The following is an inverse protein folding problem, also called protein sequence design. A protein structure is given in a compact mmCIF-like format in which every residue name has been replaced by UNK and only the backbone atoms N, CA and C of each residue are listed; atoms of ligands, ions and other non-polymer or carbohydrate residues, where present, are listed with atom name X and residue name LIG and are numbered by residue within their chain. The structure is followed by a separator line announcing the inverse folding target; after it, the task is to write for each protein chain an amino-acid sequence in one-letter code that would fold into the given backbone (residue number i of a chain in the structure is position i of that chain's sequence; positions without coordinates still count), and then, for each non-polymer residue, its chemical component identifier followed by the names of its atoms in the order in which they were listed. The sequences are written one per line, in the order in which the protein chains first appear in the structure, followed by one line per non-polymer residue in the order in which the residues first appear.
data_IF_919052866435
#
_entry.id   IF_919052866435
#
_cell.length_a   1.000
_cell.length_b   1.000
_cell.length_c   1.000
_cell.angle_alpha   90.00
_cell.angle_beta   90.00
_cell.angle_gamma   90.00
#
_symmetry.space_group_name_H-M   'P 1'
#
loop_
_entity.id
_entity.type
_entity.pdbx_description
1 polymer ?
#
# COMPACT_ATOMS: atom_id res chain seq x y z
N UNK A 1 -34.17 -7.14 -18.96
CA UNK A 1 -34.55 -8.74 -19.03
C UNK A 1 -34.33 -9.24 -20.59
N UNK A 2 -34.71 -8.98 -21.42
CA UNK A 2 -34.94 -9.62 -23.27
C UNK A 2 -33.50 -8.94 -23.66
N UNK A 3 -33.69 -7.66 -23.75
CA UNK A 3 -32.46 -6.61 -24.19
C UNK A 3 -31.35 -6.84 -23.75
N UNK A 4 -30.87 -6.56 -22.65
CA UNK A 4 -30.09 -7.25 -21.48
C UNK A 4 -28.83 -8.72 -22.08
N UNK A 5 -30.23 -9.90 -21.86
CA UNK A 5 -30.10 -10.93 -22.97
C UNK A 5 -29.19 -11.15 -24.31
N UNK A 6 -30.03 -10.33 -25.53
CA UNK A 6 -29.63 -10.04 -26.70
C UNK A 6 -28.03 -9.66 -26.62
N UNK A 7 -27.67 -8.46 -25.88
CA UNK A 7 -26.67 -7.58 -25.84
C UNK A 7 -25.64 -8.33 -25.29
N UNK A 8 -26.18 -9.61 -24.41
CA UNK A 8 -25.12 -10.36 -23.82
C UNK A 8 -24.44 -11.25 -24.76
N UNK A 9 -25.84 -12.08 -25.58
CA UNK A 9 -25.57 -12.72 -27.01
C UNK A 9 -24.62 -12.24 -28.12
N UNK A 10 -25.04 -11.04 -28.27
CA UNK A 10 -24.50 -10.31 -29.34
C UNK A 10 -23.06 -10.09 -28.84
N UNK A 11 -22.47 -10.11 -27.37
CA UNK A 11 -21.30 -9.89 -27.19
C UNK A 11 -20.54 -11.54 -27.58
N UNK A 12 -21.29 -12.65 -26.57
CA UNK A 12 -20.64 -13.88 -26.58
C UNK A 12 -20.44 -14.53 -28.09
N UNK A 13 -21.55 -14.04 -29.08
CA UNK A 13 -21.65 -14.93 -30.54
C UNK A 13 -20.78 -13.72 -31.63
N UNK A 14 -20.46 -12.90 -30.83
CA UNK A 14 -19.61 -11.71 -31.64
C UNK A 14 -20.65 -11.09 -32.75
N UNK A 15 -20.85 -9.79 -32.53
CA UNK A 15 -22.03 -8.95 -32.79
C UNK A 15 -22.33 -9.04 -34.85
N UNK A 16 -23.48 -9.93 -35.15
CA UNK A 16 -23.45 -10.37 -36.81
C UNK A 16 -23.10 -8.78 -37.51
N UNK A 17 -21.93 -8.97 -38.61
CA UNK A 17 -20.85 -8.61 -39.71
C UNK A 17 -21.82 -6.87 -40.09
N UNK A 18 -21.24 -6.00 -39.39
CA UNK A 18 -21.12 -5.06 -40.04
C UNK A 18 -20.11 -4.23 -39.91
N UNK A 19 -19.47 -4.51 -40.51
CA UNK A 19 -18.10 -3.51 -41.00
C UNK A 19 -17.26 -2.72 -39.61
N UNK A 20 -16.14 -3.25 -39.16
CA UNK A 20 -14.68 -3.00 -38.80
C UNK A 20 -14.40 -3.12 -37.04
N UNK A 21 -15.26 -3.58 -36.52
CA UNK A 21 -14.23 -4.12 -35.01
C UNK A 21 -14.19 -6.13 -35.48
N UNK A 22 -14.58 -6.44 -36.40
CA UNK A 22 -14.96 -8.14 -36.41
C UNK A 22 -13.23 -8.58 -37.19
N UNK A 23 -12.54 -7.53 -37.35
CA UNK A 23 -10.97 -8.16 -38.33
C UNK A 23 -10.13 -8.25 -37.49
N UNK A 24 -10.09 -7.53 -35.70
CA UNK A 24 -8.78 -6.98 -34.98
C UNK A 24 -8.39 -8.73 -34.62
N UNK A 25 -7.06 -7.80 -35.05
CA UNK A 25 -6.11 -9.00 -34.45
C UNK A 25 -5.67 -8.58 -33.27
N UNK A 26 -5.19 -10.24 -32.72
CA UNK A 26 -4.50 -9.94 -30.93
C UNK A 26 -3.50 -8.89 -31.19
N UNK A 27 -2.62 -8.77 -32.17
CA UNK A 27 -1.76 -7.85 -31.84
C UNK A 27 -1.87 -6.62 -32.43
N UNK A 28 -3.05 -6.16 -32.66
CA UNK A 28 -3.55 -4.85 -33.33
C UNK A 28 -3.65 -4.12 -31.55
N UNK A 29 -2.70 -2.41 -31.87
CA UNK A 29 -2.75 -2.09 -31.29
C UNK A 29 -3.94 -1.22 -30.86
N UNK A 30 -5.15 -1.04 -31.24
CA UNK A 30 -6.29 -0.45 -30.83
C UNK A 30 -6.63 -1.73 -29.64
N UNK A 31 -6.03 -2.66 -29.29
CA UNK A 31 -6.80 -3.72 -28.58
C UNK A 31 -6.23 -3.78 -27.62
N UNK A 32 -7.21 -3.74 -26.22
CA UNK A 32 -6.50 -3.77 -25.16
C UNK A 32 -5.86 -4.49 -24.42
N UNK A 33 -4.37 -4.83 -24.56
CA UNK A 33 -3.61 -5.87 -23.43
C UNK A 33 -3.87 -6.51 -22.68
N UNK A 34 -4.22 -5.69 -21.99
CA UNK A 34 -4.08 -5.21 -20.34
C UNK A 34 -5.98 -6.18 -19.75
N UNK A 35 -6.64 -6.40 -20.68
CA UNK A 35 -8.33 -6.49 -21.08
C UNK A 35 -8.08 -8.29 -21.39
N UNK A 36 -6.76 -8.15 -22.44
CA UNK A 36 -6.71 -9.95 -22.83
C UNK A 36 -5.66 -10.74 -21.66
N UNK A 37 -4.76 -9.80 -20.95
CA UNK A 37 -4.04 -10.48 -20.25
C UNK A 37 -4.63 -10.91 -18.78
N UNK A 38 -6.36 -10.13 -18.57
CA UNK A 38 -6.68 -10.14 -16.65
C UNK A 38 -7.91 -8.95 -17.32
N UNK A 39 -7.46 -8.31 -15.80
CA UNK A 39 -8.71 -7.62 -16.00
C UNK A 39 -8.41 -5.95 -15.79
N UNK A 40 -8.93 -5.43 -17.07
CA UNK A 40 -8.45 -4.03 -16.94
C UNK A 40 -9.05 -3.21 -16.32
N UNK A 41 -7.91 -2.43 -15.57
CA UNK A 41 -8.04 -1.51 -14.20
C UNK A 41 -9.19 -0.44 -14.72
N UNK A 42 -9.50 -0.08 -16.24
CA UNK A 42 -10.27 0.99 -16.18
C UNK A 42 -12.13 0.07 -16.09
N UNK A 43 -11.99 -1.13 -16.90
CA UNK A 43 -13.27 -1.61 -16.13
C UNK A 43 -13.61 -1.78 -15.16
N UNK A 44 -12.63 -2.57 -13.73
CA UNK A 44 -12.87 -2.70 -12.74
C UNK A 44 -12.92 -1.30 -11.51
N UNK A 45 -13.24 0.23 -12.42
CA UNK A 45 -13.37 1.38 -11.15
C UNK A 45 -14.23 1.97 -11.92
N UNK A 46 -14.86 1.23 -12.91
CA UNK A 46 -16.29 1.92 -13.83
C UNK A 46 -17.40 2.16 -12.32
N UNK A 47 -17.57 3.59 -12.35
CA UNK A 47 -18.89 4.06 -11.94
C UNK A 47 -18.24 4.05 -9.95
N UNK A 48 -16.66 4.49 -9.98
CA UNK A 48 -16.35 4.55 -8.88
C UNK A 48 -15.61 6.17 -8.55
N UNK A 49 -15.42 6.39 -7.45
CA UNK A 49 -14.82 7.75 -6.99
C UNK A 49 -13.47 7.91 -8.15
N UNK A 50 -12.96 6.45 -7.81
CA UNK A 50 -11.53 6.85 -8.54
C UNK A 50 -11.85 6.49 -10.25
N UNK A 51 -13.17 6.50 -10.93
CA UNK A 51 -13.17 5.93 -12.34
C UNK A 51 -12.65 6.85 -12.99
N UNK A 52 -11.53 6.52 -13.84
CA UNK A 52 -10.46 7.20 -15.07
C UNK A 52 -11.73 7.24 -16.70
N UNK A 53 -12.59 6.65 -16.41
CA UNK A 53 -13.40 6.85 -17.69
C UNK A 53 -13.69 5.32 -18.44
N UNK A 54 -14.22 5.39 -19.74
CA UNK A 54 -14.24 4.22 -20.50
C UNK A 54 -12.50 4.04 -21.18
N UNK A 55 -12.54 2.42 -21.56
CA UNK A 55 -11.04 2.38 -22.11
C UNK A 55 -10.43 3.28 -23.36
N UNK A 56 -9.81 4.10 -23.22
CA UNK A 56 -9.60 4.39 -24.25
C UNK A 56 -9.49 2.99 -25.50
N UNK A 57 -8.52 1.96 -25.31
CA UNK A 57 -8.97 0.45 -26.32
C UNK A 57 -10.05 -0.71 -26.21
N UNK A 58 -9.94 -0.99 -27.43
CA UNK A 58 -10.77 -1.50 -27.59
C UNK A 58 -11.01 -3.28 -26.98
N UNK A 59 -12.20 -3.38 -25.97
CA UNK A 59 -12.16 -4.53 -24.91
C UNK A 59 -13.40 -5.45 -26.07
N UNK A 60 -12.76 -7.22 -26.02
CA UNK A 60 -13.60 -7.43 -26.99
C UNK A 60 -13.06 -9.35 -26.39
N UNK A 61 -13.99 -9.56 -25.69
CA UNK A 61 -14.50 -11.25 -25.11
C UNK A 61 -14.02 -11.77 -25.99
N UNK A 62 -14.30 -12.03 -27.53
CA UNK A 62 -13.98 -13.17 -28.22
C UNK A 62 -11.99 -13.39 -28.16
N UNK A 63 -11.56 -12.47 -28.22
CA UNK A 63 -10.40 -11.74 -28.50
C UNK A 63 -9.62 -12.48 -27.02
N UNK A 64 -10.28 -12.46 -26.05
CA UNK A 64 -9.87 -12.61 -24.92
C UNK A 64 -9.61 -14.20 -24.74
N UNK A 65 -11.00 -14.72 -25.20
CA UNK A 65 -11.06 -16.25 -25.39
C UNK A 65 -10.19 -16.93 -26.14
N UNK A 66 -9.48 -16.13 -26.95
CA UNK A 66 -8.66 -16.72 -27.94
C UNK A 66 -7.23 -16.34 -27.01
N UNK A 67 -7.35 -15.47 -26.50
CA UNK A 67 -5.91 -15.54 -25.71
C UNK A 67 -5.57 -16.79 -24.62
N UNK A 68 -7.03 -16.65 -24.06
CA UNK A 68 -6.88 -17.99 -23.35
C UNK A 68 -6.48 -19.09 -23.38
N UNK A 69 -7.19 -19.53 -25.14
CA UNK A 69 -6.57 -20.85 -25.24
C UNK A 69 -5.52 -20.82 -25.83
N UNK A 70 -4.43 -19.97 -25.96
CA UNK A 70 -3.00 -20.20 -26.56
C UNK A 70 -2.09 -20.75 -25.20
N UNK A 71 -0.69 -21.71 -25.91
CA UNK A 71 -0.33 -21.78 -25.13
C UNK A 71 0.60 -21.08 -24.15
N UNK A 72 1.52 -21.23 -23.04
CA UNK A 72 2.06 -20.53 -22.33
C UNK A 72 3.23 -19.86 -23.34
N UNK A 73 3.48 -20.84 -23.83
CA UNK A 73 4.49 -20.42 -24.80
C UNK A 73 4.64 -19.19 -25.71
N UNK A 74 3.27 -19.37 -26.49
CA UNK A 74 2.62 -18.35 -27.18
C UNK A 74 2.54 -16.98 -26.59
N UNK A 75 1.65 -17.22 -25.41
CA UNK A 75 1.45 -15.84 -24.42
C UNK A 75 2.48 -14.99 -23.88
N UNK A 76 3.36 -15.51 -23.50
CA UNK A 76 5.06 -15.25 -23.73
C UNK A 76 6.02 -14.71 -24.53
N UNK A 77 5.47 -15.22 -26.07
CA UNK A 77 6.20 -14.37 -27.33
C UNK A 77 5.28 -12.94 -27.25
N UNK A 78 3.91 -12.84 -27.09
CA UNK A 78 3.38 -11.85 -27.26
C UNK A 78 3.96 -10.52 -26.41
N UNK A 79 3.87 -11.23 -25.34
CA UNK A 79 4.18 -10.42 -23.63
C UNK A 79 3.09 -9.20 -23.29
N UNK A 80 2.20 -10.02 -23.95
CA UNK A 80 0.85 -9.06 -23.25
C UNK A 80 0.74 -9.17 -21.98
N UNK A 81 1.62 -10.10 -20.55
CA UNK A 81 1.35 -10.27 -19.51
C UNK A 81 2.72 -9.31 -18.83
N UNK A 82 3.38 -8.61 -19.95
CA UNK A 82 4.29 -7.60 -19.19
C UNK A 82 3.74 -6.36 -19.37
N UNK A 83 3.28 -5.77 -20.58
CA UNK A 83 2.61 -4.61 -20.70
C UNK A 83 1.44 -4.72 -19.03
N UNK A 84 0.55 -5.97 -19.10
CA UNK A 84 -0.62 -5.61 -17.53
C UNK A 84 0.31 -5.13 -16.46
N UNK A 85 1.78 -6.27 -16.62
CA UNK A 85 2.15 -5.64 -14.92
C UNK A 85 2.40 -4.50 -14.97
N UNK A 86 2.96 -4.25 -15.71
CA UNK A 86 3.56 -2.25 -15.99
C UNK A 86 2.08 -1.44 -15.93
N UNK A 87 1.33 -1.73 -16.28
CA UNK A 87 0.16 -1.20 -16.71
C UNK A 87 -0.57 -1.08 -14.76
N UNK A 88 -0.40 -2.51 -14.40
CA UNK A 88 -0.78 -2.66 -12.86
C UNK A 88 -0.28 -1.80 -11.46
N UNK A 89 1.23 -1.91 -12.28
CA UNK A 89 2.17 -1.52 -11.20
C UNK A 89 2.31 0.62 -11.14
N UNK A 90 1.78 1.11 -12.35
CA UNK A 90 1.61 2.05 -12.21
C UNK A 90 0.31 2.63 -11.42
N UNK A 91 -0.59 1.87 -11.82
CA UNK A 91 -1.86 2.19 -10.37
C UNK A 91 -1.81 1.67 -9.28
N UNK A 92 -0.88 0.75 -8.77
CA UNK A 92 -0.42 0.10 -7.59
C UNK A 92 0.28 1.84 -6.89
N UNK A 93 1.56 2.26 -7.64
CA UNK A 93 2.00 3.14 -7.28
C UNK A 93 1.52 4.61 -7.36
N UNK A 94 0.44 5.06 -7.73
CA UNK A 94 -0.58 5.83 -7.84
C UNK A 94 -1.21 5.56 -6.41
N UNK A 95 -1.59 4.88 -6.65
CA UNK A 95 -2.72 4.10 -4.80
C UNK A 95 -1.72 4.45 -3.81
N UNK A 96 -0.35 3.92 -3.96
CA UNK A 96 0.37 3.81 -2.50
C UNK A 96 0.95 5.44 -2.17
N UNK A 97 1.35 6.07 -2.94
CA UNK A 97 1.15 7.78 -3.26
C UNK A 97 0.40 8.28 -2.63
N UNK A 98 -1.42 8.32 -3.04
CA UNK A 98 -2.10 8.54 -2.47
C UNK A 98 -2.58 8.01 -0.96
N UNK A 99 -2.39 6.91 -0.55
CA UNK A 99 -2.64 6.03 0.69
C UNK A 99 -1.41 6.95 1.60
N UNK A 100 -0.07 7.44 0.77
CA UNK A 100 1.10 7.69 1.89
C UNK A 100 0.73 9.63 2.50
N UNK A 101 0.24 10.11 1.19
CA UNK A 101 -0.26 11.33 1.43
C UNK A 101 -1.73 11.46 2.27
N UNK A 102 -2.08 10.63 1.82
CA UNK A 102 -3.51 10.53 2.90
C UNK A 102 -2.65 10.36 5.00
N UNK A 103 -1.62 9.33 4.99
CA UNK A 103 -1.14 8.98 5.94
C UNK A 103 -0.58 10.44 6.55
N UNK A 104 0.15 11.05 5.69
CA UNK A 104 1.07 12.64 6.17
C UNK A 104 -0.31 13.19 6.78
N UNK A 105 -1.20 13.71 6.20
CA UNK A 105 -2.23 14.51 6.34
C UNK A 105 -2.95 13.89 8.00
N UNK A 106 -2.51 12.71 8.28
CA UNK A 106 -3.55 12.07 9.78
C UNK A 106 -1.65 11.99 10.14
N UNK A 107 -1.29 12.19 10.24
CA UNK A 107 0.26 11.75 10.69
C UNK A 107 0.60 13.18 11.43
N UNK A 108 1.00 13.45 13.01
CA UNK A 108 1.33 14.53 13.25
C UNK A 108 2.66 14.90 12.86
N UNK A 109 2.95 16.08 12.74
CA UNK A 109 3.96 16.35 12.20
C UNK A 109 5.40 16.37 13.41
N UNK A 110 6.51 16.21 13.05
CA UNK A 110 7.16 15.91 14.01
C UNK A 110 8.04 17.81 15.18
N UNK A 111 6.84 18.34 14.16
CA UNK A 111 7.54 20.02 14.99
C UNK A 111 6.03 20.04 16.29
N UNK A 112 4.80 19.26 15.72
CA UNK A 112 3.49 19.04 16.79
C UNK A 112 4.01 18.35 17.85
N UNK A 113 4.41 17.13 17.77
CA UNK A 113 5.48 16.10 18.76
C UNK A 113 6.34 16.77 19.62
N UNK A 114 7.10 17.42 18.88
CA UNK A 114 8.33 18.27 20.01
C UNK A 114 7.63 19.81 20.16
N UNK A 115 6.78 19.89 20.11
CA UNK A 115 5.99 21.46 20.79
C UNK A 115 5.02 20.96 22.36
N UNK A 116 4.03 19.44 21.64
CA UNK A 116 4.01 18.75 22.69
C UNK A 116 4.90 18.34 23.70
N UNK A 117 6.15 17.85 23.59
CA UNK A 117 6.75 17.17 24.56
C UNK A 117 7.42 18.11 24.95
N UNK A 118 7.62 19.67 24.81
CA UNK A 118 8.37 20.86 25.57
C UNK A 118 7.11 21.47 26.29
N UNK A 119 6.02 21.92 25.95
CA UNK A 119 4.71 21.90 26.60
C UNK A 119 5.05 20.96 28.17
N UNK A 120 4.76 19.41 27.69
CA UNK A 120 4.64 18.43 29.01
C UNK A 120 5.84 18.75 29.82
N UNK A 121 7.27 18.86 29.20
CA UNK A 121 8.41 19.17 30.18
C UNK A 121 8.03 20.69 30.98
N UNK A 122 7.80 21.91 30.60
CA UNK A 122 7.19 22.29 31.15
C UNK A 122 6.53 22.36 32.24
N UNK A 123 5.45 21.61 32.30
CA UNK A 123 4.44 21.73 32.91
C UNK A 123 4.91 20.82 34.15
N UNK A 124 5.55 19.72 33.61
CA UNK A 124 6.21 18.81 34.61
C UNK A 124 7.19 19.78 35.63
N UNK A 125 7.99 20.79 34.87
CA UNK A 125 8.99 21.26 35.57
C UNK A 125 8.33 22.78 36.46
N UNK A 126 6.92 23.00 36.06
CA UNK A 126 6.78 24.13 37.01
C UNK A 126 5.85 23.18 38.15
N UNK A 127 5.51 22.21 37.99
CA UNK A 127 4.85 21.58 39.28
C UNK A 127 5.82 21.38 40.10
N UNK A 128 7.27 20.79 39.44
CA UNK A 128 7.53 20.88 40.83
C UNK A 128 8.11 21.66 41.27
N UNK A 129 8.22 23.38 40.77
CA UNK A 129 8.77 24.26 41.58
C UNK A 129 7.26 24.83 42.01
N UNK A 130 6.28 24.87 41.74
CA UNK A 130 5.18 24.86 42.74
C UNK A 130 5.19 23.92 44.38
N UNK A 131 5.28 22.38 44.01
CA UNK A 131 5.43 22.04 44.86
C UNK A 131 6.73 21.81 46.08
N UNK A 132 7.85 22.56 45.17
CA UNK A 132 8.84 22.97 46.37
C UNK A 132 8.33 24.47 46.68
N UNK A 133 8.32 25.49 45.88
CA UNK A 133 7.65 26.62 46.82
C UNK A 133 6.53 26.30 47.87
N UNK A 134 5.37 25.59 47.62
CA UNK A 134 4.75 25.14 48.88
C UNK A 134 5.38 24.92 50.42
N UNK A 135 6.48 23.85 49.95
CA UNK A 135 7.01 23.36 51.03
C UNK A 135 7.66 24.41 52.04
N UNK A 136 8.59 25.12 50.92
CA UNK A 136 9.27 26.73 51.58
C UNK A 136 8.19 27.06 52.49
N UNK A 137 7.05 27.48 51.72
CA UNK A 137 6.28 28.54 52.62
C UNK A 137 5.62 28.00 53.82
N UNK A 138 5.53 27.02 53.75
CA UNK A 138 5.10 26.20 55.05
C UNK A 138 6.12 25.71 56.08
N UNK A 139 7.32 25.83 55.68
CA UNK A 139 8.63 26.08 56.79
C UNK A 139 8.66 27.31 57.66
N UNK A 140 8.76 28.44 56.04
CA UNK A 140 8.77 29.79 56.85
C UNK A 140 7.67 30.01 57.58
N UNK A 141 6.45 29.71 57.19
CA UNK A 141 5.30 29.47 58.14
C UNK A 141 5.85 29.47 59.34
N UNK A 142 5.80 28.47 59.79
CA UNK A 142 6.37 27.50 60.77
C UNK A 142 7.39 27.91 61.80
N UNK A 143 8.22 28.86 60.97
CA UNK A 143 9.01 30.11 61.77
C UNK A 143 8.71 31.46 62.43
N UNK A 144 7.86 31.85 62.11
CA UNK A 144 6.90 32.82 62.32
C UNK A 144 7.74 34.14 61.10
N UNK A 145 8.47 33.54 59.54
CA UNK A 145 8.59 34.99 59.30
C UNK A 145 7.78 35.12 58.14
N UNK A 146 6.58 35.73 58.44
CA UNK A 146 4.92 36.06 57.59
C UNK A 146 5.27 36.69 56.29
N UNK A 147 6.21 37.74 56.68
CA UNK A 147 6.58 38.73 55.38
C UNK A 147 7.17 37.68 54.53
N UNK A 148 8.24 36.97 54.60
CA UNK A 148 8.96 36.30 53.30
C UNK A 148 7.80 35.02 53.34
N UNK A 149 7.21 34.30 54.00
CA UNK A 149 6.07 33.38 53.66
C UNK A 149 4.83 33.99 52.91
N UNK A 150 4.85 35.34 52.39
CA UNK A 150 3.70 35.94 51.96
C UNK A 150 4.36 35.75 50.38
N UNK A 151 5.66 36.47 50.31
CA UNK A 151 6.12 36.82 48.99
C UNK A 151 6.74 35.07 47.92
N UNK A 152 6.93 34.21 48.73
CA UNK A 152 6.96 32.85 48.02
C UNK A 152 5.83 32.65 47.55
N UNK A 153 4.42 32.55 48.62
CA UNK A 153 3.15 32.40 48.42
C UNK A 153 3.06 32.99 47.11
N UNK A 154 2.76 34.26 46.98
CA UNK A 154 2.90 35.23 45.36
C UNK A 154 3.65 34.36 44.59
N UNK A 155 4.94 34.27 44.72
CA UNK A 155 5.42 33.30 43.42
C UNK A 155 4.98 31.97 42.92
N UNK A 156 4.40 31.48 43.96
CA UNK A 156 3.59 29.85 44.04
C UNK A 156 2.81 30.27 43.27
N UNK A 157 1.59 30.97 43.41
CA UNK A 157 0.68 31.35 42.66
C UNK A 157 0.93 32.10 41.15
N UNK A 158 2.04 32.67 41.28
CA UNK A 158 2.33 33.32 39.49
C UNK A 158 2.75 31.79 38.94
N UNK A 159 3.86 30.85 39.52
CA UNK A 159 3.62 29.74 38.82
C UNK A 159 2.87 28.96 38.77
N UNK A 160 1.90 28.94 39.51
CA UNK A 160 0.79 28.16 39.15
C UNK A 160 -0.33 28.82 38.34
N UNK A 161 -0.95 29.87 38.01
CA UNK A 161 -1.18 30.72 36.92
C UNK A 161 -0.67 30.29 35.09
N UNK A 162 0.83 30.23 35.31
CA UNK A 162 1.63 29.73 34.20
C UNK A 162 1.59 28.86 33.81
N UNK A 163 1.22 27.51 34.82
CA UNK A 163 1.02 26.43 34.59
C UNK A 163 -0.49 26.49 34.08
N UNK A 164 -1.05 26.75 34.70
CA UNK A 164 -2.66 26.79 34.14
C UNK A 164 -2.50 27.18 32.25
N UNK A 165 -2.00 28.45 32.17
CA UNK A 165 -1.75 28.81 30.92
C UNK A 165 -1.12 27.97 29.96
N UNK A 166 -0.04 27.10 30.22
CA UNK A 166 0.71 25.99 29.25
C UNK A 166 -0.16 25.00 29.21
N UNK A 167 -1.26 24.70 30.41
CA UNK A 167 -2.40 22.97 30.23
C UNK A 167 -3.23 23.59 29.21
N UNK A 168 -3.31 25.27 29.17
CA UNK A 168 -4.71 25.42 28.39
C UNK A 168 -3.83 25.33 26.87
N UNK A 169 -2.58 25.53 26.45
CA UNK A 169 -2.10 25.68 25.71
C UNK A 169 -1.73 24.40 24.90
N UNK A 170 -1.23 23.01 25.89
CA UNK A 170 -1.23 22.17 25.55
C UNK A 170 -2.60 21.33 25.10
N UNK A 171 -3.74 21.78 26.17
CA UNK A 171 -4.92 21.17 25.35
C UNK A 171 -5.48 21.68 24.20
N UNK A 172 -5.31 23.19 24.04
CA UNK A 172 -5.23 23.84 22.29
C UNK A 172 -4.54 23.49 21.56
N UNK A 173 -3.47 22.73 21.74
CA UNK A 173 -2.55 21.82 20.83
C UNK A 173 -3.19 20.71 20.60
N UNK A 174 -3.46 20.37 21.48
CA UNK A 174 -4.37 19.29 21.27
C UNK A 174 -5.66 18.93 20.80
N UNK A 175 -6.53 19.94 20.92
CA UNK A 175 -7.16 20.37 20.31
C UNK A 175 -7.78 20.71 19.12
N UNK A 176 -6.74 20.98 18.71
CA UNK A 176 -6.14 21.76 16.92
C UNK A 176 -5.91 20.11 16.08
N UNK A 177 -5.17 19.52 16.89
CA UNK A 177 -5.05 18.40 16.41
C UNK A 177 -6.30 17.17 16.83
N UNK A 178 -7.34 17.70 17.76
CA UNK A 178 -8.15 17.14 18.33
C UNK A 178 -9.40 16.44 17.39
N UNK A 179 -10.77 16.56 18.69
CA UNK A 179 -11.61 15.41 17.92
C UNK A 179 -12.58 15.27 16.56
N UNK A 180 -11.51 16.42 15.82
CA UNK A 180 -12.24 16.63 14.70
C UNK A 180 -11.84 15.49 13.54
N UNK A 181 -12.17 14.60 13.38
CA UNK A 181 -11.63 13.64 12.51
C UNK A 181 -10.27 12.97 12.50
N UNK A 182 -9.74 13.39 12.20
CA UNK A 182 -8.16 13.49 11.79
C UNK A 182 -7.45 12.02 12.78
N UNK A 183 -7.60 12.36 14.36
CA UNK A 183 -7.10 11.40 14.86
C UNK A 183 -8.17 9.84 15.07
N UNK A 184 -9.54 9.76 14.77
CA UNK A 184 -10.33 8.80 14.78
C UNK A 184 -10.36 8.05 13.46
N UNK A 185 -9.51 8.95 12.15
CA UNK A 185 -9.70 8.20 10.89
C UNK A 185 -8.52 7.52 10.75
N UNK A 186 -8.84 6.24 10.31
CA UNK A 186 -7.53 5.84 9.73
C UNK A 186 -7.53 5.86 8.18
N UNK A 187 -6.58 5.44 7.86
CA UNK A 187 -6.34 5.10 6.07
C UNK A 187 -6.22 3.70 5.93
N UNK A 188 -7.18 3.43 4.81
CA UNK A 188 -6.88 1.67 4.52
C UNK A 188 -5.66 1.84 3.76
N UNK A 189 -4.86 0.85 3.87
CA UNK A 189 -3.78 0.58 3.07
C UNK A 189 -3.82 -0.34 1.78
N UNK A 190 -4.84 -0.90 1.73
CA UNK A 190 -5.59 -1.52 0.12
C UNK A 190 -5.30 -0.52 -0.75
N UNK A 191 -6.80 0.50 -0.53
CA UNK A 191 -7.36 1.36 -1.29
C UNK A 191 -7.01 3.23 -0.75
N UNK A 192 -6.82 3.18 0.25
CA UNK A 192 -6.76 4.92 0.24
C UNK A 192 -7.51 5.43 1.07
N UNK A 193 -8.78 5.27 0.97
CA UNK A 193 -10.18 5.80 1.73
C UNK A 193 -9.74 5.83 3.15
N UNK A 194 -10.39 6.91 3.82
CA UNK A 194 -10.37 6.80 4.95
C UNK A 194 -11.24 6.02 6.45
N UNK A 195 -11.17 5.66 6.97
CA UNK A 195 -12.36 4.91 7.71
C UNK A 195 -12.54 5.41 9.26
N UNK A 196 -13.53 5.12 10.29
CA UNK A 196 -13.17 5.46 11.09
C UNK A 196 -12.75 4.24 12.40
N UNK A 197 -11.90 4.78 13.06
CA UNK A 197 -11.45 3.32 13.99
C UNK A 197 -12.68 3.07 14.69
N UNK A 198 -14.16 3.99 14.71
CA UNK A 198 -15.27 3.95 16.18
C UNK A 198 -16.28 3.49 15.11
N UNK A 199 -16.20 2.67 13.82
CA UNK A 199 -16.95 2.25 13.39
C UNK A 199 -17.55 1.07 13.10
N UNK A 200 -18.75 0.50 13.48
CA UNK A 200 -19.23 -0.64 13.47
C UNK A 200 -19.05 -1.68 12.37
N UNK A 201 -18.61 -2.76 12.67
CA UNK A 201 -17.93 -4.27 11.69
C UNK A 201 -19.15 -4.57 10.70
N UNK A 202 -20.73 -3.59 10.77
CA UNK A 202 -21.56 -3.63 9.42
C UNK A 202 -20.78 -2.44 8.10
N UNK A 203 -20.48 -1.66 9.18
CA UNK A 203 -19.78 -0.50 7.95
C UNK A 203 -17.94 -0.74 7.50
N UNK A 204 -17.63 -0.93 8.29
CA UNK A 204 -16.26 -1.70 7.66
C UNK A 204 -16.62 -2.83 6.56
N UNK A 205 -17.46 -3.67 7.07
CA UNK A 205 -17.85 -4.80 6.01
C UNK A 205 -18.16 -4.26 4.49
N UNK A 206 -19.19 -3.08 4.62
CA UNK A 206 -19.39 -2.58 3.25
C UNK A 206 -18.32 -1.62 2.19
N UNK A 207 -17.02 -1.43 3.46
CA UNK A 207 -15.89 -1.09 2.80
C UNK A 207 -15.44 -2.05 2.17
N UNK A 208 -15.00 -3.06 3.31
CA UNK A 208 -14.50 -4.96 2.19
C UNK A 208 -14.71 -5.22 0.98
N UNK A 209 -15.91 -5.30 1.01
CA UNK A 209 -16.83 -5.49 0.10
C UNK A 209 -17.00 -4.90 -1.06
N UNK A 210 -16.83 -3.45 -0.89
CA UNK A 210 -16.01 -2.51 -1.52
C UNK A 210 -16.15 -2.73 -3.46
N UNK A 211 -16.32 -2.19 -4.34
CA UNK A 211 -16.04 -2.66 -5.98
C UNK A 211 -14.43 -1.79 -6.02
N UNK A 212 -13.93 -0.49 -5.16
CA UNK A 212 -12.90 -0.29 -4.93
C UNK A 212 -12.01 -0.87 -4.33
N UNK A 213 -12.28 -1.60 -3.17
CA UNK A 213 -11.21 -2.53 -2.14
C UNK A 213 -11.08 -3.74 -3.07
N UNK A 214 -12.10 -4.88 -3.18
CA UNK A 214 -11.90 -5.38 -4.12
C UNK A 214 -11.18 -5.47 -5.13
N UNK A 215 -10.85 -4.38 -5.77
CA UNK A 215 -10.87 -4.21 -7.33
C UNK A 215 -9.48 -4.21 -6.75
N UNK A 216 -8.59 -2.92 -5.97
CA UNK A 216 -7.40 -2.79 -5.40
C UNK A 216 -6.74 -3.91 -4.79
N UNK A 217 -7.33 -4.79 -3.95
CA UNK A 217 -6.92 -6.29 -3.92
C UNK A 217 -6.70 -7.23 -4.68
N UNK A 218 -7.39 -7.44 -5.74
CA UNK A 218 -7.31 -8.30 -7.00
C UNK A 218 -5.74 -7.73 -7.49
N UNK A 219 -5.71 -6.69 -7.67
CA UNK A 219 -4.38 -6.21 -8.26
C UNK A 219 -3.33 -5.94 -7.90
N UNK A 220 -3.05 -6.08 -6.41
CA UNK A 220 -2.16 -6.44 -6.06
C UNK A 220 -1.93 -7.85 -5.52
N UNK A 221 -2.68 -8.20 -5.13
CA UNK A 221 -2.87 -9.81 -5.63
C UNK A 221 -2.04 -10.51 -6.53
N UNK A 222 -2.60 -9.99 -7.56
CA UNK A 222 -1.83 -10.81 -9.23
C UNK A 222 -0.75 -10.04 -9.36
N UNK A 223 -0.31 -8.42 -8.99
CA UNK A 223 0.99 -7.65 -9.23
C UNK A 223 1.78 -9.13 -8.43
N UNK A 224 1.44 -8.97 -6.91
CA UNK A 224 2.97 -10.09 -6.42
C UNK A 224 2.54 -11.39 -6.64
N UNK A 225 1.94 -12.29 -7.56
CA UNK A 225 1.66 -13.58 -7.79
C UNK A 225 2.45 -13.38 -9.32
N UNK A 226 2.66 -12.50 -10.05
CA UNK A 226 3.13 -13.00 -11.56
C UNK A 226 4.77 -13.02 -11.32
N UNK A 227 5.52 -12.51 -10.88
CA UNK A 227 7.49 -12.60 -10.60
C UNK A 227 7.24 -13.44 -9.75
N UNK A 228 6.56 -14.52 -9.11
CA UNK A 228 7.07 -15.82 -8.86
C UNK A 228 6.26 -16.90 -10.24
N UNK A 229 5.17 -16.71 -10.39
CA UNK A 229 4.75 -17.54 -11.47
C UNK A 229 5.65 -17.31 -13.20
N UNK A 230 6.56 -15.99 -13.18
CA UNK A 230 7.20 -16.28 -14.22
C UNK A 230 8.95 -16.64 -13.98
N UNK A 231 9.48 -16.21 -12.35
CA UNK A 231 10.48 -17.35 -11.59
C UNK A 231 9.81 -18.51 -12.01
N UNK A 232 9.13 -19.20 -11.94
CA UNK A 232 8.61 -20.78 -11.61
C UNK A 232 9.07 -21.27 -12.96
N UNK A 233 8.35 -20.34 -14.10
CA UNK A 233 8.62 -20.78 -15.44
C UNK A 233 9.62 -20.72 -15.85
N UNK A 234 10.29 -19.76 -15.80
CA UNK A 234 12.09 -20.05 -15.92
C UNK A 234 13.15 -20.90 -15.57
N UNK A 235 12.65 -21.35 -14.96
CA UNK A 235 13.00 -22.77 -14.23
C UNK A 235 12.73 -24.05 -14.36
N UNK A 236 11.64 -24.00 -15.35
CA UNK A 236 11.29 -25.70 -15.44
C UNK A 236 12.33 -26.01 -16.53
N UNK A 237 13.42 -26.77 -16.38
CA UNK A 237 13.97 -27.89 -17.39
C UNK A 237 13.53 -28.12 -18.60
N UNK A 238 14.21 -27.74 -19.64
CA UNK A 238 13.79 -28.22 -21.37
C UNK A 238 14.19 -29.88 -20.49
N UNK A 239 13.19 -30.31 -21.38
CA UNK A 239 12.73 -32.15 -21.13
C UNK A 239 13.30 -32.05 -22.60
N UNK A 240 14.46 -32.57 -22.68
CA UNK A 240 14.92 -33.00 -23.84
C UNK A 240 14.60 -33.82 -24.76
N UNK A 241 13.37 -33.50 -25.53
CA UNK A 241 12.43 -34.24 -26.50
C UNK A 241 13.97 -34.45 -27.61
N UNK A 242 14.78 -35.05 -28.05
CA UNK A 242 15.95 -35.61 -28.88
C UNK A 242 15.57 -36.89 -29.07
N UNK A 243 15.68 -37.66 -30.43
CA UNK A 243 15.29 -38.82 -30.36
C UNK A 243 16.80 -39.58 -30.24
N UNK A 244 17.18 -40.09 -29.31
CA UNK A 244 18.55 -40.69 -28.58
C UNK A 244 18.41 -41.79 -29.50
N UNK A 245 19.79 -42.17 -30.54
CA UNK A 245 20.32 -43.19 -30.80
C UNK A 245 20.72 -44.02 -29.72
N UNK A 246 21.23 -45.30 -30.78
CA UNK A 246 21.42 -46.50 -28.95
C UNK A 246 22.62 -45.81 -28.37
N UNK A 247 23.07 -45.97 -26.82
CA UNK A 247 24.32 -45.80 -26.03
C UNK A 247 25.17 -47.16 -26.60
N UNK A 248 25.97 -47.72 -26.83
CA UNK A 248 26.85 -48.34 -26.56
C UNK A 248 27.72 -48.52 -25.45
N UNK A 249 28.34 -49.76 -24.90
CA UNK A 249 29.19 -49.73 -23.60
C UNK A 249 30.38 -49.44 -23.90
N UNK A 250 31.18 -48.66 -23.41
CA UNK A 250 32.15 -48.47 -23.12
C UNK A 250 32.76 -47.25 -22.24
N UNK A 251 33.44 -47.63 -21.01
CA UNK A 251 34.88 -48.83 -20.54
C UNK A 251 35.08 -48.30 -19.43
N UNK A 252 35.60 -49.48 -18.39
CA UNK A 252 36.08 -48.99 -16.92
C UNK A 252 37.41 -48.82 -17.33
N UNK A 253 38.61 -48.27 -16.30
CA UNK A 253 40.12 -48.35 -16.63
C UNK A 253 40.09 -47.08 -16.96
N UNK A 254 40.92 -45.77 -16.41
CA UNK A 254 42.24 -46.18 -15.88
C UNK A 254 42.92 -45.10 -15.30
N UNK A 255 43.47 -45.25 -14.27
CA UNK A 255 44.47 -44.81 -12.73
C UNK A 255 45.51 -43.77 -13.52
N UNK A 256 45.97 -42.90 -13.87
CA UNK A 256 47.10 -42.33 -13.02
C UNK A 256 47.02 -40.82 -13.19
N UNK A 257 47.24 -40.28 -11.81
CA UNK A 257 48.73 -40.37 -11.21
C UNK A 257 49.79 -39.04 -11.13
N UNK A 258 49.98 -38.00 -10.11
CA UNK A 258 51.32 -38.05 -10.15
C UNK A 258 50.88 -35.89 -11.03
N UNK A 259 51.08 -35.25 -9.71
CA UNK A 259 51.37 -33.82 -10.08
C UNK A 259 50.95 -32.44 -9.00
N UNK A 260 51.95 -33.09 -7.31
CA UNK A 260 51.89 -32.09 -6.47
C UNK A 260 52.70 -30.59 -7.00
N UNK A 261 52.49 -29.38 -6.42
CA UNK A 261 53.54 -28.29 -5.94
C UNK A 261 52.28 -27.62 -5.19
N UNK A 262 53.14 -27.28 -4.19
CA UNK A 262 52.43 -26.58 -3.16
C UNK A 262 52.68 -25.01 -3.06
N UNK A 263 52.96 -24.08 -2.17
CA UNK A 263 53.73 -23.10 -1.62
C UNK A 263 53.16 -21.63 -2.29
N UNK A 264 52.10 -20.98 -0.84
CA UNK A 264 52.41 -19.60 -0.63
C UNK A 264 51.17 -18.57 -0.71
N UNK A 265 50.73 -18.21 0.69
CA UNK A 265 51.38 -17.91 2.00
C UNK A 265 51.36 -16.29 1.40
N UNK A 266 50.62 -15.45 2.64
CA UNK A 266 50.84 -14.49 2.88
C UNK A 266 49.96 -13.20 2.58
N UNK A 267 49.65 -12.65 4.29
CA UNK A 267 48.89 -11.89 5.07
C UNK A 267 47.79 -10.80 4.16
#
# INVERSE_FOLDING_TARGET
MAAEQRKLLEQLMGASSTSRAAQLSLTDPKVCRSYLAGTCPHDLFTNTKQDIGPCPKVHNEGLKAEYDGLSDREKQKYGFEYDYMRDLQKYIDDCNRRIDAAQRRLEKTPDEIRQTNVLLKSISDLSASINNGLLEVEILGSMGEVSRAQDELFRVRQASQSKSDREKELKALSDTSGPSGHQKLQVCDVCGAYLSRLDNDRRLADHFYGKMHLGYAQMRKTYDAFPKEMKGRSRAPMDDDGPGGPRGPRGSGYRSGRGGRGYRGGW
#
